data_IF_382802934575
#
_entry.id   IF_382802934575
#
_cell.length_a   1.000
_cell.length_b   1.000
_cell.length_c   1.000
_cell.angle_alpha   90.00
_cell.angle_beta   90.00
_cell.angle_gamma   90.00
#
_symmetry.space_group_name_H-M   'P 1'
#
loop_
_entity.id
_entity.type
_entity.pdbx_description
1 polymer ?
#
# COMPACT_ATOMS: atom_id res chain seq x y z
N UNK A 1 -11.70 -33.13 -2.97
CA UNK A 1 -11.26 -33.17 -1.35
C UNK A 1 -11.53 -31.36 -1.43
N UNK A 2 -12.51 -31.53 -0.44
CA UNK A 2 -13.30 -30.52 0.44
C UNK A 2 -12.39 -29.66 1.27
N UNK A 3 -12.29 -28.65 1.06
CA UNK A 3 -11.37 -27.75 1.58
C UNK A 3 -11.78 -26.68 2.87
N UNK A 4 -11.04 -27.87 3.96
CA UNK A 4 -11.31 -27.55 5.48
C UNK A 4 -11.69 -25.97 6.04
N UNK A 5 -12.81 -25.61 6.19
CA UNK A 5 -13.17 -24.31 6.45
C UNK A 5 -13.21 -24.25 8.12
N UNK A 6 -12.45 -23.62 9.10
CA UNK A 6 -12.93 -23.36 10.26
C UNK A 6 -12.88 -21.85 10.46
N UNK A 7 -14.42 -21.54 11.43
CA UNK A 7 -14.82 -20.10 11.71
C UNK A 7 -15.03 -19.80 12.50
N UNK A 8 -14.36 -18.86 13.28
CA UNK A 8 -14.45 -18.66 14.62
C UNK A 8 -15.48 -17.44 14.60
N UNK A 9 -16.72 -17.45 15.24
CA UNK A 9 -17.36 -16.43 15.24
C UNK A 9 -17.63 -15.90 16.89
N UNK A 10 -17.36 -14.27 17.24
CA UNK A 10 -16.92 -13.70 18.32
C UNK A 10 -18.36 -12.93 18.53
N UNK A 11 -18.73 -13.22 19.99
CA UNK A 11 -19.84 -12.68 20.86
C UNK A 11 -19.62 -11.50 21.11
N UNK A 12 -17.81 -10.89 20.65
CA UNK A 12 -17.52 -9.40 21.06
C UNK A 12 -16.79 -8.93 19.79
N UNK A 13 -16.22 -7.82 19.54
CA UNK A 13 -15.71 -7.36 18.78
C UNK A 13 -14.22 -8.00 18.84
N UNK A 14 -13.84 -8.16 17.50
CA UNK A 14 -12.45 -8.78 17.01
C UNK A 14 -11.34 -7.80 17.69
N UNK A 15 -10.72 -8.72 18.65
CA UNK A 15 -9.59 -7.94 19.27
C UNK A 15 -7.86 -8.81 19.05
N UNK A 16 -6.87 -8.26 18.93
CA UNK A 16 -5.92 -8.51 19.21
C UNK A 16 -5.85 -10.22 20.04
N UNK A 17 -6.00 -9.94 21.29
CA UNK A 17 -6.14 -11.11 22.26
C UNK A 17 -6.92 -12.14 21.81
N UNK A 18 -7.71 -11.51 20.90
CA UNK A 18 -8.62 -12.93 20.56
C UNK A 18 -8.09 -14.09 19.22
N UNK A 19 -7.39 -13.34 18.14
CA UNK A 19 -6.63 -13.80 17.50
C UNK A 19 -5.41 -14.63 17.98
N UNK A 20 -4.61 -14.20 19.20
CA UNK A 20 -3.42 -14.77 19.93
C UNK A 20 -3.96 -16.22 20.36
N UNK A 21 -5.59 -15.67 20.86
CA UNK A 21 -5.80 -17.00 21.93
C UNK A 21 -6.16 -17.88 20.57
N UNK A 22 -6.81 -17.68 19.57
CA UNK A 22 -6.95 -18.77 18.59
C UNK A 22 -5.55 -19.50 18.26
N UNK A 23 -4.63 -18.48 17.93
CA UNK A 23 -2.90 -19.04 17.49
C UNK A 23 -2.60 -20.19 18.51
N UNK A 24 -3.13 -19.50 19.70
CA UNK A 24 -2.42 -20.25 20.60
C UNK A 24 -3.09 -21.46 20.83
N UNK A 25 -4.48 -21.32 20.53
CA UNK A 25 -5.13 -23.28 20.24
C UNK A 25 -4.85 -23.72 19.35
N UNK A 26 -4.83 -23.49 18.08
CA UNK A 26 -3.99 -23.61 16.77
C UNK A 26 -2.86 -25.13 16.43
N UNK A 27 -2.09 -23.87 17.72
CA UNK A 27 -0.79 -24.31 18.08
C UNK A 27 -0.44 -25.17 19.04
N UNK A 28 -2.08 -25.38 20.06
CA UNK A 28 -2.44 -26.76 20.82
C UNK A 28 -2.74 -28.07 19.91
N UNK A 29 -3.36 -27.81 18.74
CA UNK A 29 -3.78 -28.75 18.21
C UNK A 29 -3.12 -29.27 16.96
N UNK A 30 -1.93 -28.84 17.38
CA UNK A 30 -0.36 -29.40 16.00
C UNK A 30 -0.38 -28.63 14.92
N UNK A 31 -1.38 -27.60 14.59
CA UNK A 31 -1.40 -27.35 13.60
C UNK A 31 -0.55 -25.94 13.83
N UNK A 32 0.72 -25.99 13.38
CA UNK A 32 2.42 -25.29 13.57
C UNK A 32 2.77 -24.93 11.97
N UNK A 33 2.29 -24.74 11.02
CA UNK A 33 2.42 -24.07 10.05
C UNK A 33 3.41 -22.79 10.20
N UNK A 34 4.50 -22.53 9.25
CA UNK A 34 5.15 -20.89 10.08
C UNK A 34 3.78 -19.81 9.33
N UNK A 35 3.46 -20.55 7.79
CA UNK A 35 2.31 -19.43 6.71
C UNK A 35 1.36 -19.11 7.62
N UNK A 36 0.66 -20.25 8.18
CA UNK A 36 -0.24 -19.80 9.54
C UNK A 36 0.05 -19.03 10.40
N UNK A 37 1.24 -19.41 11.07
CA UNK A 37 1.71 -18.45 11.85
C UNK A 37 1.50 -16.85 11.66
N UNK A 38 2.61 -16.97 10.46
CA UNK A 38 2.46 -15.39 9.81
C UNK A 38 1.78 -14.47 9.38
N UNK A 39 0.66 -15.53 8.87
CA UNK A 39 -0.66 -14.89 8.45
C UNK A 39 -1.79 -14.67 9.43
N UNK A 40 -1.42 -15.23 10.79
CA UNK A 40 -2.17 -14.66 11.98
C UNK A 40 -1.78 -13.80 12.57
N UNK A 41 -0.24 -13.40 12.26
CA UNK A 41 0.13 -12.00 12.94
C UNK A 41 -0.10 -10.82 11.82
N UNK A 42 -0.13 -10.73 10.59
CA UNK A 42 -0.64 -9.84 9.61
C UNK A 42 -2.07 -9.40 10.20
N UNK A 43 -2.88 -10.57 10.47
CA UNK A 43 -4.29 -10.52 10.91
C UNK A 43 -4.18 -9.63 11.75
N UNK A 44 -3.46 -9.92 13.37
CA UNK A 44 -3.56 -8.72 14.43
C UNK A 44 -2.92 -7.74 13.67
N UNK A 45 -1.94 -7.64 12.98
CA UNK A 45 -1.75 -5.85 12.70
C UNK A 45 -3.33 -5.56 11.81
N UNK A 46 -3.55 -6.08 10.92
CA UNK A 46 -4.80 -5.30 10.27
C UNK A 46 -5.93 -5.31 11.45
N UNK A 47 -6.10 -6.01 12.28
CA UNK A 47 -7.34 -5.60 13.28
C UNK A 47 -7.06 -4.59 14.23
N UNK A 48 -5.71 -4.50 14.44
CA UNK A 48 -5.10 -3.67 15.56
C UNK A 48 -5.14 -2.16 14.74
N UNK A 49 -5.27 -1.83 12.99
CA UNK A 49 -5.44 -0.95 12.77
C UNK A 49 -6.62 -0.45 12.32
N UNK A 50 -8.03 -1.67 12.40
CA UNK A 50 -9.55 -1.32 12.10
C UNK A 50 -10.31 -0.64 13.18
N UNK A 51 -10.94 0.47 12.92
CA UNK A 51 -11.51 1.00 13.96
C UNK A 51 -12.55 -0.35 14.76
N UNK A 52 -12.80 0.22 16.37
CA UNK A 52 -13.61 -0.56 16.55
C UNK A 52 -15.29 -1.17 16.29
N UNK A 53 -16.41 0.01 15.33
CA UNK A 53 -17.38 -0.29 15.09
C UNK A 53 -16.86 -1.51 13.84
N UNK A 54 -15.92 -1.38 12.89
CA UNK A 54 -15.77 -2.57 12.33
C UNK A 54 -15.36 -3.78 12.85
N UNK A 55 -15.05 -4.13 14.02
CA UNK A 55 -14.34 -5.28 14.62
C UNK A 55 -16.00 -6.13 15.13
N UNK A 56 -16.85 -4.94 15.22
CA UNK A 56 -18.16 -5.56 16.34
C UNK A 56 -18.54 -6.76 14.63
N UNK A 57 -18.73 -7.86 15.62
CA UNK A 57 -19.51 -8.77 14.74
C UNK A 57 -18.55 -9.51 13.34
N UNK A 58 -17.12 -8.80 14.33
CA UNK A 58 -16.40 -9.59 12.74
C UNK A 58 -16.44 -10.98 12.70
N UNK A 59 -16.39 -11.65 11.79
CA UNK A 59 -15.98 -13.54 11.76
C UNK A 59 -14.56 -13.74 11.59
N UNK A 60 -13.46 -13.87 12.01
CA UNK A 60 -12.10 -15.03 11.40
C UNK A 60 -12.43 -16.13 11.05
N UNK A 61 -12.56 -16.65 9.81
CA UNK A 61 -12.13 -17.98 9.27
C UNK A 61 -10.80 -17.98 8.50
N UNK A 62 -10.34 -19.85 8.96
CA UNK A 62 -9.27 -19.90 8.47
C UNK A 62 -9.45 -21.25 7.35
N UNK A 63 -8.82 -21.10 6.09
CA UNK A 63 -9.32 -21.84 4.90
C UNK A 63 -7.78 -22.26 4.02
N UNK A 64 -8.36 -23.46 3.20
CA UNK A 64 -6.98 -23.68 2.43
C UNK A 64 -5.79 -24.25 2.95
N UNK A 65 -6.46 -25.80 3.69
CA UNK A 65 -4.89 -26.00 4.01
C UNK A 65 -4.55 -25.62 5.37
N UNK A 66 -5.42 -24.42 5.99
CA UNK A 66 -4.90 -23.46 6.82
C UNK A 66 -4.08 -22.24 6.63
N UNK A 67 -4.01 -22.43 4.99
CA UNK A 67 -3.25 -20.68 4.55
C UNK A 67 -3.67 -19.56 4.82
N UNK A 68 -4.84 -19.61 4.43
CA UNK A 68 -5.41 -18.04 4.43
C UNK A 68 -6.52 -18.05 5.25
N UNK A 69 -6.28 -16.29 5.61
CA UNK A 69 -6.75 -15.65 7.14
C UNK A 69 -8.03 -15.27 6.63
N UNK A 70 -9.48 -15.11 6.65
CA UNK A 70 -10.65 -14.15 5.89
C UNK A 70 -11.05 -13.42 7.12
N UNK A 71 -11.13 -12.03 7.81
CA UNK A 71 -11.83 -11.57 8.25
C UNK A 71 -13.16 -10.59 7.64
N UNK A 72 -14.09 -11.20 8.09
CA UNK A 72 -15.43 -10.84 7.43
C UNK A 72 -16.29 -9.58 8.59
N UNK A 73 -16.66 -8.56 8.19
CA UNK A 73 -17.13 -7.65 9.23
C UNK A 73 -17.74 -7.00 8.31
N UNK A 74 -18.75 -6.39 9.21
CA UNK A 74 -19.99 -5.00 8.76
C UNK A 74 -20.60 -5.38 7.41
N UNK A 75 -21.33 -3.86 7.56
CA UNK A 75 -21.90 -3.77 6.16
C UNK A 75 -21.64 -2.61 5.67
N UNK A 76 -21.38 -2.06 4.69
CA UNK A 76 -21.01 -3.14 3.27
C UNK A 76 -19.87 -4.55 3.64
N UNK A 77 -20.39 -5.58 3.32
CA UNK A 77 -19.45 -6.69 4.07
C UNK A 77 -18.03 -6.60 3.68
N UNK A 78 -17.21 -6.67 4.31
CA UNK A 78 -15.52 -6.09 4.48
C UNK A 78 -15.16 -7.30 4.55
N UNK A 79 -14.10 -8.27 3.37
CA UNK A 79 -13.93 -9.74 3.14
C UNK A 79 -12.09 -8.90 3.26
N UNK A 80 -11.58 -9.16 4.17
CA UNK A 80 -9.79 -8.80 4.52
C UNK A 80 -9.62 -10.66 4.57
N UNK A 81 -8.65 -10.59 3.25
CA UNK A 81 -8.30 -11.95 3.18
C UNK A 81 -6.58 -11.73 3.28
N UNK A 82 -5.97 -12.51 4.30
CA UNK A 82 -4.68 -12.57 4.18
C UNK A 82 -4.01 -14.15 3.79
N UNK A 83 -3.34 -13.58 3.07
CA UNK A 83 -2.71 -15.35 2.21
C UNK A 83 -1.08 -14.40 2.42
N UNK A 84 0.31 -15.69 2.25
CA UNK A 84 1.04 -15.32 2.18
C UNK A 84 1.91 -16.22 0.77
N UNK A 85 2.05 -15.53 -0.48
CA UNK A 85 2.95 -16.19 -1.54
C UNK A 85 4.00 -16.02 -2.00
N UNK A 86 4.50 -16.40 -2.60
CA UNK A 86 6.20 -16.38 -3.44
C UNK A 86 6.59 -14.74 -3.23
N UNK A 87 5.56 -13.92 -3.02
CA UNK A 87 5.66 -12.23 -3.38
C UNK A 87 5.59 -11.83 -1.87
N UNK A 88 5.65 -12.33 -1.06
CA UNK A 88 5.24 -12.09 0.20
C UNK A 88 3.52 -11.55 1.06
N UNK A 89 3.49 -11.13 1.96
CA UNK A 89 1.85 -11.13 2.15
C UNK A 89 0.93 -10.25 1.20
N UNK A 90 -0.35 -10.70 1.30
CA UNK A 90 -1.08 -9.68 0.67
C UNK A 90 -2.31 -9.61 1.17
N UNK A 91 -2.34 -8.07 1.16
CA UNK A 91 -3.50 -8.14 1.75
C UNK A 91 -5.04 -7.77 1.04
N UNK A 92 -5.64 -8.52 0.68
CA UNK A 92 -7.05 -8.28 -0.28
C UNK A 92 -7.99 -8.35 0.51
N UNK A 93 -8.33 -6.57 0.18
CA UNK A 93 -10.04 -6.10 0.69
C UNK A 93 -10.76 -5.82 -0.52
N UNK A 94 -12.16 -6.90 0.15
CA UNK A 94 -13.29 -6.72 -1.22
C UNK A 94 -14.54 -6.25 -0.56
N UNK A 95 -14.98 -5.41 -1.40
CA UNK A 95 -16.16 -4.33 -1.13
C UNK A 95 -17.35 -4.19 -2.01
N UNK A 96 -18.41 -5.04 -1.72
CA UNK A 96 -19.16 -4.86 -2.36
C UNK A 96 -20.24 -3.62 -2.15
N UNK A 97 -20.69 -3.00 -2.99
CA UNK A 97 -21.49 -1.91 -3.26
C UNK A 97 -22.91 -2.28 -3.81
N UNK A 98 -23.68 -2.09 -2.60
CA UNK A 98 -25.19 -2.19 -3.09
C UNK A 98 -25.96 -1.55 -3.39
N UNK A 99 -25.05 -0.97 -5.04
CA UNK A 99 -25.60 0.39 -6.04
C UNK A 99 -25.44 -0.07 -6.94
N UNK A 100 -25.58 -0.14 -8.31
CA UNK A 100 -24.93 0.55 -9.61
C UNK A 100 -24.21 1.62 -9.76
N UNK A 101 -24.22 1.98 -9.31
CA UNK A 101 -22.85 2.93 -8.98
C UNK A 101 -22.17 3.22 -7.52
N UNK A 102 -20.91 3.47 -7.91
CA UNK A 102 -19.55 3.34 -7.24
C UNK A 102 -19.90 4.98 -6.96
N UNK A 103 -19.96 5.45 -5.63
CA UNK A 103 -19.40 7.13 -5.53
C UNK A 103 -18.72 7.42 -4.88
N UNK A 104 -17.96 8.80 -4.18
CA UNK A 104 -17.30 9.09 -3.12
C UNK A 104 -17.63 8.43 -1.82
N UNK A 105 -19.07 8.59 -1.47
CA UNK A 105 -19.13 8.30 -0.59
C UNK A 105 -19.45 6.73 0.18
N UNK A 106 -18.78 5.54 -1.15
CA UNK A 106 -18.37 3.96 -0.81
C UNK A 106 -17.29 4.15 -0.31
N UNK A 107 -16.54 5.22 -0.90
CA UNK A 107 -14.80 5.31 -0.70
C UNK A 107 -14.73 5.82 0.77
N UNK A 108 -14.60 5.20 2.31
CA UNK A 108 -14.09 5.46 3.36
C UNK A 108 -12.91 5.64 4.11
N UNK A 109 -12.08 6.20 4.56
CA UNK A 109 -10.83 6.00 5.02
C UNK A 109 -10.30 4.72 5.47
N UNK A 110 -11.29 4.15 6.38
CA UNK A 110 -11.48 3.10 6.68
C UNK A 110 -10.99 1.72 6.04
N UNK A 111 -10.97 1.86 4.78
CA UNK A 111 -10.94 0.74 3.86
C UNK A 111 -9.46 1.33 3.12
N UNK A 112 -8.76 1.80 4.42
CA UNK A 112 -7.21 1.91 3.63
C UNK A 112 -6.14 2.10 4.89
N UNK A 113 -7.28 1.65 6.22
CA UNK A 113 -6.32 1.88 7.45
C UNK A 113 -5.23 1.10 7.41
N UNK A 114 -4.21 1.33 8.27
CA UNK A 114 -2.45 0.63 7.97
C UNK A 114 -1.66 0.83 6.72
N UNK A 115 -2.72 0.82 5.99
CA UNK A 115 -1.75 0.96 4.71
C UNK A 115 -1.26 2.12 4.77
N UNK A 116 0.71 2.08 4.57
CA UNK A 116 1.33 3.19 4.12
C UNK A 116 1.08 2.66 2.20
N UNK A 117 0.77 4.18 2.04
CA UNK A 117 0.77 4.58 0.10
C UNK A 117 1.83 4.63 -0.08
N UNK A 118 2.48 4.19 -1.54
CA UNK A 118 3.48 4.61 -2.37
C UNK A 118 3.95 5.45 -2.51
N UNK A 119 2.63 6.48 -2.76
CA UNK A 119 2.59 8.26 -3.23
C UNK A 119 1.85 8.96 -2.17
N UNK A 120 3.12 9.36 -1.42
CA UNK A 120 2.62 10.44 -0.37
C UNK A 120 2.54 11.96 -1.02
N UNK A 121 2.19 11.75 -2.22
CA UNK A 121 1.62 13.07 -2.58
C UNK A 121 0.28 13.16 -2.72
N UNK A 122 -0.74 12.08 -3.29
CA UNK A 122 -1.78 12.11 -3.85
C UNK A 122 -2.00 10.47 -2.92
N UNK A 123 -2.86 9.99 -1.83
CA UNK A 123 -2.83 8.93 -1.71
C UNK A 123 -3.49 8.13 -2.55
N UNK A 124 -4.14 6.41 -1.90
CA UNK A 124 -4.51 5.56 -3.08
C UNK A 124 -6.03 5.98 -2.51
N UNK A 125 -6.34 6.79 -1.42
CA UNK A 125 -8.22 7.31 -1.19
C UNK A 125 -8.21 8.13 -2.09
N UNK A 126 -7.34 9.38 -1.95
CA UNK A 126 -7.92 10.47 -2.62
C UNK A 126 -7.39 9.95 -4.25
N UNK A 127 -7.20 9.42 -4.98
CA UNK A 127 -6.71 8.66 -6.22
C UNK A 127 -8.26 8.65 -6.43
N UNK A 128 -8.55 7.46 -5.67
CA UNK A 128 -9.59 6.51 -5.84
C UNK A 128 -11.10 7.72 -5.72
N UNK A 129 -10.96 8.75 -4.81
CA UNK A 129 -12.35 9.59 -4.67
C UNK A 129 -12.22 10.81 -6.18
N UNK A 130 -10.98 11.28 -6.77
CA UNK A 130 -10.48 11.30 -8.06
C UNK A 130 -11.02 10.92 -9.29
N UNK A 131 -10.62 9.74 -9.13
CA UNK A 131 -11.40 8.90 -10.35
C UNK A 131 -12.92 8.59 -10.05
N UNK A 132 -13.64 8.14 -9.25
CA UNK A 132 -14.73 8.51 -9.00
C UNK A 132 -15.81 9.80 -9.35
N UNK A 133 -14.32 11.17 -8.72
CA UNK A 133 -15.50 12.10 -8.78
C UNK A 133 -15.33 12.69 -10.14
N UNK A 134 -14.77 12.46 -11.10
CA UNK A 134 -14.52 12.34 -12.31
C UNK A 134 -15.43 12.44 -13.59
N UNK A 135 -16.67 11.91 -13.11
CA UNK A 135 -17.33 11.10 -13.96
C UNK A 135 -19.46 11.87 -13.42
N UNK A 136 -19.03 12.78 -12.81
CA UNK A 136 -20.16 13.70 -12.19
C UNK A 136 -21.22 12.83 -11.19
N UNK A 137 -21.76 11.56 -11.83
CA UNK A 137 -22.87 10.86 -11.23
C UNK A 137 -22.34 9.65 -10.53
N UNK A 138 -20.49 9.54 -10.61
CA UNK A 138 -19.96 8.71 -10.05
C UNK A 138 -19.27 7.31 -11.16
N UNK A 139 -19.23 6.61 -11.01
CA UNK A 139 -18.64 5.28 -12.11
C UNK A 139 -19.97 4.52 -11.89
N UNK A 140 -20.67 4.17 -12.90
CA UNK A 140 -21.55 3.30 -13.08
C UNK A 140 -21.37 1.82 -13.49
N UNK A 141 -21.53 0.97 -13.47
CA UNK A 141 -21.25 -0.86 -13.26
C UNK A 141 -19.68 -0.89 -13.24
N UNK A 142 -19.08 -1.00 -12.64
CA UNK A 142 -17.67 -0.59 -12.24
C UNK A 142 -16.82 -1.81 -11.38
N UNK A 143 -15.71 -2.31 -11.48
CA UNK A 143 -14.77 -2.46 -10.55
C UNK A 143 -13.82 -2.00 -10.56
N UNK A 144 -13.42 -1.47 -9.73
CA UNK A 144 -12.26 -0.11 -8.83
C UNK A 144 -11.70 -1.05 -8.26
N UNK A 145 -10.23 -1.37 -8.95
CA UNK A 145 -9.09 -2.08 -8.16
C UNK A 145 -8.14 -1.23 -7.76
N UNK A 146 -7.75 -1.09 -6.82
CA UNK A 146 -6.04 -0.43 -6.03
C UNK A 146 -5.18 -1.43 -6.07
N UNK A 147 -4.05 -1.41 -6.23
CA UNK A 147 -2.78 -1.97 -6.03
C UNK A 147 -1.68 -1.48 -5.99
N UNK A 148 -1.33 -1.00 -4.27
CA UNK A 148 -0.30 0.05 -3.58
C UNK A 148 0.65 -1.14 -2.81
N UNK A 149 1.76 -1.73 -2.68
CA UNK A 149 2.51 -1.98 -1.96
C UNK A 149 1.52 -3.45 -1.44
N UNK A 150 1.50 -3.90 -0.46
CA UNK A 150 0.97 -5.00 0.37
C UNK A 150 -1.03 -4.96 -0.04
N UNK A 151 -1.74 -3.62 -0.43
CA UNK A 151 -2.80 -3.71 -0.39
C UNK A 151 -3.09 -3.87 -1.66
N UNK A 152 -4.19 -4.83 -2.12
CA UNK A 152 -4.95 -4.93 -3.10
C UNK A 152 -6.31 -4.61 -2.24
N UNK A 153 -7.13 -3.56 -3.11
CA UNK A 153 -8.65 -3.04 -2.44
C UNK A 153 -9.63 -3.33 -3.93
N UNK A 154 -10.65 -4.21 -3.66
CA UNK A 154 -11.65 -3.90 -4.97
C UNK A 154 -12.89 -3.96 -4.37
N UNK A 155 -13.46 -2.32 -4.99
CA UNK A 155 -14.58 -1.82 -5.30
C UNK A 155 -15.71 -3.23 -6.17
N UNK A 156 -16.58 -3.59 -5.82
CA UNK A 156 -17.53 -3.87 -6.94
C UNK A 156 -19.13 -3.41 -6.81
N UNK A 157 -19.31 -3.19 -8.13
CA UNK A 157 -21.08 -2.95 -7.99
C UNK A 157 -21.55 -3.94 -8.26
N UNK A 158 -23.03 -3.86 -8.56
CA UNK A 158 -23.85 -5.36 -8.57
C UNK A 158 -23.40 -6.09 -9.73
N UNK A 159 -23.57 -4.85 -10.75
CA UNK A 159 -23.14 -5.95 -12.49
C UNK A 159 -22.06 -5.40 -12.73
N UNK A 160 -20.52 -5.18 -12.60
CA UNK A 160 -19.80 -4.93 -13.14
C UNK A 160 -19.46 -5.03 -14.62
N UNK A 161 -19.37 -4.14 -15.64
CA UNK A 161 -18.85 -4.10 -17.28
C UNK A 161 -17.95 -3.29 -17.25
N UNK A 162 -17.35 -2.99 -16.51
CA UNK A 162 -15.87 -1.96 -16.72
C UNK A 162 -15.29 -2.19 -15.55
N UNK A 163 -13.53 -2.52 -15.97
CA UNK A 163 -12.95 -2.49 -14.76
C UNK A 163 -11.87 -0.98 -15.17
N UNK A 164 -11.91 -0.42 -13.75
CA UNK A 164 -10.92 0.50 -13.50
C UNK A 164 -9.59 0.29 -12.57
N UNK A 165 -8.51 0.28 -12.92
CA UNK A 165 -7.32 0.05 -12.33
C UNK A 165 -6.55 0.96 -11.94
N UNK A 166 -6.25 1.67 -10.46
CA UNK A 166 -5.37 2.51 -9.53
C UNK A 166 -4.13 1.88 -9.78
N UNK A 167 -2.92 2.36 -9.51
CA UNK A 167 -1.84 1.79 -9.46
C UNK A 167 -0.82 3.13 -8.83
N UNK A 168 -0.54 3.38 -8.13
CA UNK A 168 -0.09 4.62 -7.72
C UNK A 168 1.30 4.87 -7.45
N UNK A 169 2.13 5.28 -8.17
CA UNK A 169 3.65 5.99 -8.39
C UNK A 169 3.99 5.91 -7.59
N UNK A 170 5.62 5.53 -6.90
CA UNK A 170 6.35 5.83 -5.57
C UNK A 170 6.52 7.31 -5.98
N UNK A 171 6.12 8.25 -4.62
CA UNK A 171 6.44 9.32 -4.53
C UNK A 171 6.19 9.93 -3.38
N UNK A 172 7.79 10.56 -2.66
CA UNK A 172 8.04 10.60 -1.75
C UNK A 172 8.22 12.15 -0.98
N UNK A 173 7.66 12.56 -0.13
CA UNK A 173 7.91 14.03 0.55
C UNK A 173 9.17 14.36 0.77
N UNK A 174 9.86 15.23 0.52
CA UNK A 174 11.40 15.97 1.61
C UNK A 174 10.82 16.81 1.88
N UNK A 175 10.83 16.88 3.10
CA UNK A 175 10.36 18.09 4.26
C UNK A 175 11.91 18.85 4.57
N UNK A 176 11.90 19.82 5.77
CA UNK A 176 13.05 20.14 5.90
C UNK A 176 14.01 19.25 6.43
N UNK A 177 14.00 17.77 6.68
CA UNK A 177 15.12 16.90 6.94
C UNK A 177 15.64 15.95 5.78
N UNK A 178 16.32 16.35 4.57
CA UNK A 178 16.62 16.30 3.22
C UNK A 178 16.85 14.12 3.82
N UNK A 179 18.03 14.53 4.51
CA UNK A 179 18.82 13.22 4.58
C UNK A 179 17.24 12.14 5.39
N UNK A 180 16.88 12.79 6.30
CA UNK A 180 15.71 11.64 7.17
C UNK A 180 14.65 11.08 6.13
N UNK A 181 14.39 12.50 5.64
CA UNK A 181 12.82 11.60 4.50
C UNK A 181 13.81 10.76 3.11
N UNK A 182 15.03 11.20 2.88
CA UNK A 182 15.27 10.49 1.59
C UNK A 182 15.79 8.88 1.93
N UNK A 183 16.09 8.77 3.82
CA UNK A 183 16.64 7.78 3.96
C UNK A 183 15.27 6.69 4.50
N UNK A 184 13.72 7.14 4.85
CA UNK A 184 12.81 6.84 5.25
C UNK A 184 12.18 6.02 3.82
N UNK A 185 11.79 6.88 2.43
CA UNK A 185 12.00 6.51 1.55
C UNK A 185 12.41 5.20 1.09
N UNK A 186 13.91 5.06 0.97
CA UNK A 186 14.40 4.42 1.18
C UNK A 186 14.26 3.25 1.82
N UNK A 187 14.49 3.10 3.06
CA UNK A 187 14.04 2.12 3.53
C UNK A 187 12.71 1.54 3.92
N UNK A 188 11.90 2.26 3.74
CA UNK A 188 10.52 1.78 3.17
C UNK A 188 10.29 0.98 2.07
N UNK A 189 10.79 1.41 0.42
CA UNK A 189 11.27 0.42 -0.45
C UNK A 189 11.47 -0.78 0.10
N UNK A 190 13.27 -0.81 0.38
CA UNK A 190 13.63 -2.26 1.28
C UNK A 190 12.63 -3.31 1.37
N UNK A 191 11.79 -2.47 2.69
CA UNK A 191 10.96 -3.11 3.56
C UNK A 191 9.72 -4.21 2.70
N UNK A 192 9.43 -3.39 1.78
CA UNK A 192 8.18 -3.78 0.94
C UNK A 192 9.04 -4.90 0.04
N UNK A 193 10.24 -4.75 -0.11
CA UNK A 193 10.73 -5.49 -1.37
C UNK A 193 10.61 -4.70 -3.23
N UNK A 194 10.39 -4.04 -2.73
CA UNK A 194 9.87 -2.41 -4.57
C UNK A 194 11.63 -2.33 -4.68
N UNK A 195 12.85 -1.84 -4.35
CA UNK A 195 14.17 -1.61 -4.29
C UNK A 195 14.78 -2.78 -5.38
N UNK A 196 14.78 -2.16 -6.68
CA UNK A 196 15.81 -2.63 -7.37
C UNK A 196 17.02 -2.66 -6.61
N UNK A 197 18.25 -3.54 -7.67
CA UNK A 197 19.46 -2.76 -7.30
C UNK A 197 20.08 -1.40 -8.04
N UNK A 198 19.71 -1.14 -8.85
CA UNK A 198 19.79 0.01 -9.79
C UNK A 198 19.32 1.20 -8.96
N UNK A 199 17.86 0.99 -8.46
CA UNK A 199 17.23 2.50 -7.63
C UNK A 199 17.95 2.37 -6.21
N UNK A 200 18.49 0.80 -5.78
CA UNK A 200 19.74 1.34 -4.62
C UNK A 200 20.68 2.45 -5.06
N UNK A 201 21.67 1.85 -6.38
CA UNK A 201 22.40 2.77 -6.45
C UNK A 201 22.43 3.99 -6.86
N UNK A 202 21.06 4.04 -7.00
CA UNK A 202 20.12 5.63 -7.43
C UNK A 202 20.70 6.41 -5.95
N UNK A 203 19.84 6.02 -4.92
CA UNK A 203 19.58 6.20 -3.59
C UNK A 203 21.08 6.72 -3.16
N UNK A 204 21.90 5.70 -3.23
CA UNK A 204 23.64 5.79 -2.24
C UNK A 204 23.99 6.94 -3.64
N UNK A 205 23.95 7.58 -5.01
CA UNK A 205 24.43 8.58 -4.99
C UNK A 205 24.02 9.84 -4.84
N UNK A 206 22.41 9.61 -4.54
CA UNK A 206 21.83 10.86 -4.07
C UNK A 206 22.65 11.26 -2.59
N UNK A 207 22.98 10.18 -1.42
CA UNK A 207 23.36 10.13 -0.41
C UNK A 207 24.74 10.79 -0.31
N UNK A 208 25.42 10.42 -1.31
CA UNK A 208 27.03 10.97 -1.47
C UNK A 208 26.59 12.26 -1.90
N UNK A 209 26.48 12.59 -2.71
CA UNK A 209 26.48 14.18 -3.53
C UNK A 209 26.49 15.03 -1.79
N UNK A 210 26.95 15.96 -1.86
CA UNK A 210 27.23 16.89 -0.51
C UNK A 210 26.10 17.91 -0.69
N UNK A 211 25.44 18.53 0.01
CA UNK A 211 24.42 19.01 0.52
C UNK A 211 24.29 20.73 -0.65
N UNK A 212 25.27 20.76 -0.62
CA UNK A 212 25.63 22.63 -0.77
C UNK A 212 25.38 23.40 -2.07
N UNK A 213 25.09 22.63 -3.20
CA UNK A 213 24.79 23.75 -4.26
C UNK A 213 23.11 23.35 -4.56
N UNK A 214 23.17 21.99 -4.18
CA UNK A 214 21.97 21.39 -4.75
C UNK A 214 20.53 21.30 -3.89
N UNK A 215 20.75 21.46 -2.76
CA UNK A 215 19.35 21.67 -1.38
C UNK A 215 18.55 22.85 -1.34
N UNK A 216 18.87 23.79 -1.77
CA UNK A 216 18.12 25.40 -1.55
C UNK A 216 17.26 25.36 -2.53
N UNK A 217 17.18 25.05 -3.93
CA UNK A 217 16.39 25.13 -5.03
C UNK A 217 15.81 23.84 -5.82
N UNK A 218 16.04 22.68 -5.03
CA UNK A 218 15.41 21.46 -5.69
C UNK A 218 13.90 21.62 -5.11
N UNK A 219 13.17 21.85 -6.36
CA UNK A 219 11.90 20.78 -6.47
C UNK A 219 11.27 19.82 -6.37
N UNK A 220 12.04 19.08 -7.35
CA UNK A 220 11.39 17.28 -6.90
C UNK A 220 13.29 16.58 -7.87
N UNK A 221 13.32 15.81 -7.28
CA UNK A 221 14.40 14.56 -7.87
C UNK A 221 13.72 13.05 -8.58
N UNK A 222 13.90 12.78 -9.16
CA UNK A 222 13.46 11.71 -10.10
C UNK A 222 14.56 10.76 -10.26
N UNK A 223 14.41 9.71 -9.09
CA UNK A 223 15.31 8.34 -9.33
C UNK A 223 14.87 7.29 -10.43
N UNK A 224 15.78 6.82 -11.28
CA UNK A 224 14.93 5.93 -12.53
C UNK A 224 16.27 4.55 -12.91
N UNK A 225 15.79 3.58 -12.84
CA UNK A 225 16.58 2.37 -13.19
C UNK A 225 15.29 1.45 -13.20
N UNK A 226 15.70 0.45 -14.10
CA UNK A 226 15.01 -0.97 -15.18
C UNK A 226 13.59 -0.74 -15.08
N UNK A 227 12.95 0.54 -15.68
CA UNK A 227 11.90 0.85 -15.96
C UNK A 227 10.66 1.33 -14.54
N UNK A 228 11.60 0.88 -13.68
CA UNK A 228 10.86 1.80 -12.23
C UNK A 228 11.35 3.12 -11.85
N UNK A 229 10.22 4.05 -11.20
CA UNK A 229 10.44 5.50 -11.15
C UNK A 229 10.16 5.54 -9.85
N UNK A 230 11.13 6.45 -9.01
CA UNK A 230 10.72 7.20 -7.92
C UNK A 230 10.82 8.55 -7.68
N UNK A 231 9.56 9.38 -7.67
CA UNK A 231 10.12 10.38 -7.51
C UNK A 231 9.87 11.12 -5.93
N UNK A 232 10.36 12.24 -5.66
CA UNK A 232 10.96 12.87 -4.41
C UNK A 232 10.43 14.53 -4.73
N UNK A 233 9.61 14.91 -3.92
CA UNK A 233 8.89 16.27 -4.12
C UNK A 233 9.14 16.68 -2.88
N UNK A 234 10.20 18.37 -2.99
CA UNK A 234 10.25 18.80 -2.02
C UNK A 234 8.77 19.93 -1.41
N UNK A 235 8.51 19.43 -0.21
CA UNK A 235 7.71 20.33 0.43
C UNK A 235 8.21 22.08 0.63
N UNK A 236 7.14 22.88 0.09
CA UNK A 236 7.78 23.96 0.42
C UNK A 236 8.49 24.93 -0.42
N UNK A 237 8.86 24.51 -1.63
CA UNK A 237 9.37 25.07 -2.45
C UNK A 237 8.91 26.47 -3.35
N UNK A 238 9.42 27.23 -2.76
CA UNK A 238 9.13 29.18 -3.60
C UNK A 238 9.35 28.54 -4.96
N UNK A 239 8.43 29.23 -5.75
CA UNK A 239 8.14 29.43 -7.34
C UNK A 239 9.47 30.01 -7.69
N UNK A 240 10.08 30.44 -6.98
CA UNK A 240 10.83 31.40 -8.41
C UNK A 240 12.61 31.10 -8.31
N UNK A 241 12.93 30.49 -7.43
CA UNK A 241 14.44 29.26 -8.57
C UNK A 241 14.08 28.06 -8.47
N UNK A 242 14.11 27.04 -9.14
CA UNK A 242 14.33 25.72 -8.47
C UNK A 242 14.58 24.98 -9.53
N UNK A 243 14.89 23.64 -9.49
CA UNK A 243 15.51 23.07 -10.83
C UNK A 243 14.55 21.67 -10.25
N UNK A 244 14.96 20.85 -11.46
CA UNK A 244 14.61 19.29 -11.42
C UNK A 244 15.61 18.37 -11.59
N UNK A 245 16.04 17.51 -11.21
CA UNK A 245 16.96 16.75 -10.97
C UNK A 245 16.64 14.81 -11.32
N UNK A 246 17.95 14.41 -12.19
CA UNK A 246 16.97 13.21 -12.79
C UNK A 246 18.48 12.39 -12.49
N UNK A 247 18.25 11.44 -11.27
CA UNK A 247 19.64 10.22 -11.31
C UNK A 247 18.93 9.00 -11.99
N UNK A 248 19.50 8.57 -12.83
CA UNK A 248 19.45 7.38 -13.63
C UNK A 248 20.52 6.89 -13.31
N UNK A 249 19.91 4.87 -13.15
CA UNK A 249 21.45 3.87 -13.60
C UNK A 249 20.95 3.74 -14.63
N UNK A 250 22.59 3.57 -15.12
CA UNK A 250 22.81 3.17 -16.80
C UNK A 250 24.30 2.13 -16.47
N UNK A 251 23.90 1.23 -17.40
CA UNK A 251 24.96 0.03 -17.30
C UNK A 251 25.56 -0.32 -15.84
N UNK A 252 26.44 0.14 -15.19
CA UNK A 252 27.39 0.00 -13.57
C UNK A 252 26.99 0.75 -12.95
N UNK A 253 26.39 1.96 -13.42
CA UNK A 253 26.43 3.49 -12.78
C UNK A 253 25.32 4.02 -12.40
N UNK A 254 25.10 4.65 -11.32
CA UNK A 254 24.15 6.08 -11.32
C UNK A 254 25.14 7.12 -11.54
N UNK A 255 23.91 8.10 -12.33
CA UNK A 255 24.45 9.31 -12.96
C UNK A 255 23.76 10.76 -12.52
N UNK A 256 23.66 11.23 -11.93
CA UNK A 256 23.26 12.74 -11.36
C UNK A 256 23.37 13.53 -12.63
N UNK A 257 21.48 14.52 -13.32
CA UNK A 257 21.28 15.05 -14.19
C UNK A 257 20.90 16.01 -13.59
N UNK A 258 21.28 17.27 -13.77
CA UNK A 258 20.40 18.85 -13.73
C UNK A 258 19.15 18.89 -14.76
N UNK A 259 17.87 19.52 -14.86
CA UNK A 259 17.43 19.79 -16.28
C UNK A 259 17.94 20.99 -16.15
N UNK A 260 17.89 22.04 -15.16
CA UNK A 260 17.75 23.46 -15.29
C UNK A 260 19.08 23.88 -15.75
N UNK A 261 20.81 23.34 -15.72
CA UNK A 261 21.52 23.87 -16.60
C UNK A 261 22.03 22.72 -17.33
N UNK A 262 21.48 21.44 -17.48
CA UNK A 262 22.15 20.44 -18.29
C UNK A 262 23.68 19.62 -18.00
N UNK A 263 24.07 20.03 -16.59
CA UNK A 263 24.99 19.41 -15.92
C UNK A 263 24.99 17.80 -15.62
N UNK A 264 26.07 16.74 -16.13
CA UNK A 264 25.94 15.57 -15.15
C UNK A 264 26.61 15.48 -14.28
N UNK A 265 26.68 15.11 -13.25
CA UNK A 265 27.58 14.69 -11.98
C UNK A 265 27.54 13.62 -11.41
#
# INVERSE_FOLDING_TARGET
MSDEVQSFNLSQALGVECIQSIKTDLAKKGLRNSLLKSNLDYAMKAVEAMSISKRTNAVLQVEGKETVIKIITGQPIFHHTVWNDNDGPKLLQKIKVNSTQLKTKHIDESHFMGHCCRDEVMNCMEQAHKAVASIGEGLANVELKIRCGELQLTYTTMAPSTTIEIQPKWRGIIRNYYLEDVLRVKHHMEKVGEMSPGLLACFRLLLTVPPKPVQKNIKQILLMSEGQKVELVHQGASLLHTGNFVIFFDADKAKMYNETDHSCY
#
